data_IF_110972602580
#
_entry.id   IF_110972602580
#
_cell.length_a   1.000
_cell.length_b   1.000
_cell.length_c   1.000
_cell.angle_alpha   90.00
_cell.angle_beta   90.00
_cell.angle_gamma   90.00
#
_symmetry.space_group_name_H-M   'P 1'
#
loop_
_entity.id
_entity.type
_entity.pdbx_description
1 polymer ?
#
# COMPACT_ATOMS: atom_id res chain seq x y z
N UNK A 1 -9.90 23.23 15.79
CA UNK A 1 -10.31 21.64 14.92
C UNK A 1 -10.57 22.13 13.58
N UNK A 2 -10.22 21.22 12.84
CA UNK A 2 -10.44 21.43 11.51
C UNK A 2 -11.58 20.96 11.05
N UNK A 3 -12.41 21.77 10.86
CA UNK A 3 -13.69 22.01 9.98
C UNK A 3 -14.22 20.69 8.88
N UNK A 4 -12.96 20.73 8.08
CA UNK A 4 -13.03 19.50 6.85
C UNK A 4 -11.23 18.97 6.81
N UNK A 5 -11.69 17.89 6.02
CA UNK A 5 -9.99 16.99 5.68
C UNK A 5 -9.17 18.33 5.17
N UNK A 6 -9.25 18.80 4.36
CA UNK A 6 -8.03 19.63 3.37
C UNK A 6 -7.50 20.65 4.83
N UNK A 7 -8.45 21.40 5.80
CA UNK A 7 -7.98 21.96 6.62
C UNK A 7 -6.81 21.46 7.75
N UNK A 8 -7.26 20.19 7.83
CA UNK A 8 -6.78 19.09 8.93
C UNK A 8 -5.02 18.86 7.46
N UNK A 9 -5.25 18.75 6.59
CA UNK A 9 -4.30 18.38 5.68
C UNK A 9 -3.06 19.56 5.89
N UNK A 10 -3.74 20.50 5.85
CA UNK A 10 -3.49 22.16 5.63
C UNK A 10 -2.63 22.00 6.62
N UNK A 11 -3.14 22.23 8.16
CA UNK A 11 -2.83 22.30 9.23
C UNK A 11 -1.43 21.56 9.35
N UNK A 12 -1.96 19.80 8.93
CA UNK A 12 -0.90 19.20 9.34
C UNK A 12 0.60 19.36 8.62
N UNK A 13 0.94 19.99 7.67
CA UNK A 13 1.61 19.90 6.46
C UNK A 13 2.63 21.60 7.12
N UNK A 14 1.39 22.44 7.33
CA UNK A 14 2.02 24.08 8.07
C UNK A 14 2.64 23.74 9.04
N UNK A 15 2.57 22.85 10.34
CA UNK A 15 2.90 22.86 11.75
C UNK A 15 4.34 21.78 11.13
N UNK A 16 4.34 21.11 10.00
CA UNK A 16 5.64 20.19 10.05
C UNK A 16 6.54 20.92 10.16
N UNK A 17 7.46 20.60 10.92
CA UNK A 17 9.35 21.57 10.97
C UNK A 17 10.05 21.13 9.82
N UNK A 18 10.82 21.75 9.55
CA UNK A 18 11.23 21.72 8.17
C UNK A 18 12.55 21.15 8.40
N UNK A 19 12.77 19.70 6.97
CA UNK A 19 13.51 18.78 7.36
C UNK A 19 14.31 18.71 6.29
N UNK A 20 15.77 18.04 6.35
CA UNK A 20 16.27 17.81 5.32
C UNK A 20 16.33 16.98 4.25
N UNK A 21 15.02 15.93 3.94
CA UNK A 21 14.87 14.87 3.61
C UNK A 21 13.10 14.63 3.41
N UNK A 22 12.46 14.74 2.36
CA UNK A 22 11.42 14.33 1.85
C UNK A 22 10.16 13.04 2.85
N UNK A 23 9.28 14.36 3.33
CA UNK A 23 8.72 13.54 4.18
C UNK A 23 7.39 13.20 3.76
N UNK A 24 7.14 11.80 3.95
CA UNK A 24 5.34 11.29 4.04
C UNK A 24 4.57 11.66 4.55
N UNK A 25 3.28 11.97 3.73
CA UNK A 25 2.34 12.32 4.72
C UNK A 25 1.31 10.96 4.75
N UNK A 26 1.40 10.53 6.46
CA UNK A 26 0.53 9.28 6.86
C UNK A 26 -0.85 9.69 7.73
N UNK A 27 -1.77 9.21 7.48
CA UNK A 27 -2.81 8.61 8.04
C UNK A 27 -2.47 7.59 9.08
N UNK A 28 -3.33 7.82 10.56
CA UNK A 28 -3.73 6.75 12.11
C UNK A 28 -5.15 6.90 11.60
N UNK A 29 -5.78 5.60 11.94
CA UNK A 29 -6.96 5.06 12.13
C UNK A 29 -7.00 4.58 13.02
N UNK A 30 -7.55 4.86 13.84
CA UNK A 30 -8.18 4.01 15.58
C UNK A 30 -9.61 3.62 15.14
N UNK A 31 -9.59 2.39 15.24
CA UNK A 31 -11.45 1.56 15.08
C UNK A 31 -11.55 1.29 16.81
N UNK A 32 -12.89 0.81 16.89
CA UNK A 32 -13.42 0.86 18.25
C UNK A 32 -14.53 -0.29 17.53
N UNK A 33 -14.94 -0.95 18.87
CA UNK A 33 -16.24 -1.66 18.90
C UNK A 33 -16.03 -2.67 17.83
N UNK A 34 -14.24 -2.89 17.78
CA UNK A 34 -13.98 -4.68 16.57
C UNK A 34 -13.73 -5.64 17.53
N UNK A 35 -14.15 -6.93 17.42
CA UNK A 35 -13.24 -7.83 18.03
C UNK A 35 -12.32 -8.73 16.76
N UNK A 36 -10.57 -8.28 16.74
CA UNK A 36 -9.98 -8.29 15.81
C UNK A 36 -9.34 -10.06 16.01
N UNK A 37 -9.31 -10.54 17.11
CA UNK A 37 -9.30 -11.84 17.43
C UNK A 37 -9.89 -12.79 15.99
N UNK A 38 -11.02 -12.17 15.96
CA UNK A 38 -11.29 -12.88 14.66
C UNK A 38 -11.12 -12.31 13.07
N UNK A 39 -10.32 -13.22 12.68
CA UNK A 39 -9.94 -12.80 11.43
C UNK A 39 -10.76 -12.17 10.29
N UNK A 40 -12.15 -11.99 9.87
CA UNK A 40 -13.28 -11.95 9.54
C UNK A 40 -13.47 -10.07 9.52
N UNK A 41 -13.22 -9.80 10.94
CA UNK A 41 -13.30 -8.45 11.57
C UNK A 41 -11.77 -7.67 11.26
N UNK A 42 -10.87 -8.28 10.51
CA UNK A 42 -9.54 -7.35 10.45
C UNK A 42 -9.81 -7.05 8.70
N UNK A 43 -9.00 -5.53 9.13
CA UNK A 43 -8.47 -4.66 7.19
C UNK A 43 -7.58 -5.38 7.28
N UNK A 44 -8.19 -5.77 5.71
CA UNK A 44 -6.67 -6.20 4.79
C UNK A 44 -7.40 -6.06 3.47
N UNK A 45 -6.76 -4.35 2.88
CA UNK A 45 -7.14 -4.33 1.45
C UNK A 45 -6.29 -3.28 0.60
N UNK A 46 -6.44 -3.28 -0.46
CA UNK A 46 -5.72 -3.00 -1.06
C UNK A 46 -6.68 -1.72 -2.10
N UNK A 47 -6.16 -0.11 -1.62
CA UNK A 47 -6.92 0.67 -2.18
C UNK A 47 -6.09 2.02 -3.09
N UNK A 48 -6.38 2.41 -4.58
CA UNK A 48 -6.15 2.92 -5.76
C UNK A 48 -6.61 4.28 -4.97
N UNK A 49 -5.34 4.96 -4.94
CA UNK A 49 -5.65 6.55 -4.58
C UNK A 49 -5.41 7.52 -6.02
N UNK A 50 -6.44 8.61 -6.15
CA UNK A 50 -6.88 8.95 -7.38
C UNK A 50 -5.32 9.93 -6.79
N UNK A 51 -4.85 10.74 -6.46
CA UNK A 51 -3.80 11.54 -6.85
C UNK A 51 -2.00 11.22 -6.65
N UNK A 52 -1.91 9.72 -6.73
CA UNK A 52 -0.95 8.62 -6.06
C UNK A 52 -0.36 9.12 -4.75
N UNK A 53 0.32 7.73 -4.72
CA UNK A 53 1.27 7.99 -3.17
C UNK A 53 2.25 9.17 -2.57
N UNK A 54 2.54 10.03 -3.73
CA UNK A 54 3.56 10.91 -4.32
C UNK A 54 4.70 10.44 -3.73
N UNK A 55 5.38 9.07 -3.87
CA UNK A 55 6.64 8.58 -3.72
C UNK A 55 6.60 7.46 -4.83
N UNK A 56 8.04 7.61 -5.31
CA UNK A 56 8.14 5.87 -6.01
C UNK A 56 8.27 4.59 -5.27
N UNK A 57 6.90 3.39 -5.95
CA UNK A 57 6.41 2.58 -5.20
C UNK A 57 7.21 1.44 -6.05
N UNK A 58 7.83 0.60 -5.57
CA UNK A 58 9.14 -0.55 -6.11
C UNK A 58 8.23 -1.40 -6.30
N UNK A 59 7.91 -2.30 -7.66
CA UNK A 59 7.20 -2.82 -8.49
C UNK A 59 8.17 -4.18 -8.93
N UNK A 60 8.21 -5.25 -8.70
CA UNK A 60 9.07 -6.39 -9.51
C UNK A 60 7.58 -7.33 -9.79
N UNK A 61 8.23 -7.66 -11.23
CA UNK A 61 7.15 -8.73 -11.87
C UNK A 61 7.37 -10.01 -11.73
N UNK A 62 7.08 -11.21 -12.00
CA UNK A 62 7.03 -12.46 -12.59
C UNK A 62 6.46 -12.89 -13.19
N UNK A 63 7.45 -12.79 -14.64
CA UNK A 63 6.86 -12.99 -16.02
C UNK A 63 7.97 -13.47 -16.82
N UNK A 64 7.32 -14.30 -18.20
CA UNK A 64 7.94 -14.47 -19.06
C UNK A 64 7.72 -14.25 -20.47
N UNK A 65 8.67 -14.32 -21.14
CA UNK A 65 8.54 -14.27 -23.06
C UNK A 65 7.77 -12.48 -23.27
N UNK A 66 6.54 -12.50 -23.65
CA UNK A 66 5.97 -10.96 -24.38
C UNK A 66 5.73 -10.06 -23.13
N UNK A 67 4.92 -10.76 -22.21
CA UNK A 67 4.87 -10.48 -21.36
C UNK A 67 6.07 -9.62 -20.12
N UNK A 68 7.16 -10.71 -19.93
CA UNK A 68 8.13 -9.82 -18.90
C UNK A 68 8.88 -8.72 -20.18
N UNK A 69 8.97 -8.77 -21.26
CA UNK A 69 9.34 -7.40 -22.37
C UNK A 69 8.57 -5.94 -22.05
N UNK A 70 7.23 -6.41 -21.85
CA UNK A 70 6.28 -5.73 -21.71
C UNK A 70 6.15 -4.83 -20.33
N UNK A 71 6.30 -5.89 -19.19
CA UNK A 71 6.90 -5.40 -18.20
C UNK A 71 8.38 -4.24 -17.64
N UNK A 72 9.02 -4.87 -18.65
CA UNK A 72 10.55 -3.73 -18.53
C UNK A 72 10.21 -2.48 -18.72
N UNK A 73 9.23 -2.14 -19.28
CA UNK A 73 9.26 -0.27 -19.49
C UNK A 73 8.65 0.24 -18.59
N UNK A 74 7.95 -0.63 -17.45
CA UNK A 74 7.15 -0.10 -16.17
C UNK A 74 7.38 -0.76 -14.82
N UNK A 75 8.04 -1.75 -14.90
CA UNK A 75 8.19 -2.50 -13.41
C UNK A 75 9.58 -1.98 -13.08
N UNK A 76 9.61 -2.14 -11.63
CA UNK A 76 11.41 -1.64 -11.72
C UNK A 76 12.39 -3.26 -11.65
N UNK A 77 12.02 -4.17 -11.64
CA UNK A 77 12.61 -5.36 -11.64
C UNK A 77 11.67 -6.67 -12.47
N UNK A 78 12.38 -7.44 -13.47
CA UNK A 78 11.48 -8.48 -14.04
C UNK A 78 12.34 -9.47 -13.93
N UNK A 79 11.76 -10.49 -13.03
CA UNK A 79 12.02 -11.54 -13.24
C UNK A 79 11.35 -13.24 -13.68
N UNK A 80 12.02 -13.66 -14.51
CA UNK A 80 11.48 -15.48 -14.72
C UNK A 80 11.27 -16.07 -13.67
N UNK A 81 11.31 -17.30 -14.65
CA UNK A 81 11.18 -18.74 -13.57
C UNK A 81 12.55 -19.23 -13.07
N UNK A 82 13.68 -18.79 -13.95
CA UNK A 82 14.95 -19.39 -13.30
C UNK A 82 15.77 -18.20 -12.48
N UNK A 83 15.25 -17.29 -12.51
CA UNK A 83 15.88 -16.04 -11.21
C UNK A 83 14.75 -16.58 -10.20
N UNK A 84 13.46 -16.87 -10.29
CA UNK A 84 13.05 -17.66 -8.81
C UNK A 84 13.16 -18.81 -8.51
N UNK A 85 13.79 -19.56 -9.49
CA UNK A 85 14.67 -20.66 -8.58
C UNK A 85 16.00 -20.52 -7.90
N UNK A 86 17.36 -19.48 -8.57
CA UNK A 86 17.99 -18.75 -7.73
C UNK A 86 17.41 -18.37 -6.54
N UNK A 87 16.32 -17.31 -6.42
CA UNK A 87 15.65 -17.03 -5.36
C UNK A 87 15.24 -17.56 -4.53
N UNK A 88 15.13 -19.02 -4.88
CA UNK A 88 14.22 -20.07 -3.63
C UNK A 88 15.47 -20.51 -3.20
N UNK A 89 16.95 -20.72 -3.58
CA UNK A 89 18.58 -21.54 -3.37
C UNK A 89 19.28 -20.05 -2.15
N UNK A 90 18.58 -18.85 -2.61
CA UNK A 90 18.93 -17.52 -1.75
C UNK A 90 18.65 -16.84 -0.69
N UNK A 91 18.11 -17.63 0.62
CA UNK A 91 17.00 -17.03 1.64
C UNK A 91 17.34 -15.30 1.70
N UNK A 92 18.75 -15.36 1.68
CA UNK A 92 19.12 -13.81 2.12
C UNK A 92 18.71 -13.12 1.07
N UNK A 93 18.85 -13.15 0.13
CA UNK A 93 18.46 -12.21 -1.54
C UNK A 93 17.00 -12.16 -1.42
N UNK A 94 16.17 -13.21 -0.92
CA UNK A 94 14.88 -12.98 -1.09
C UNK A 94 14.30 -12.26 0.00
N UNK A 95 14.88 -12.35 1.21
CA UNK A 95 14.32 -11.19 2.08
C UNK A 95 14.78 -9.97 1.97
N UNK A 96 15.85 -9.63 1.32
CA UNK A 96 16.29 -8.22 0.78
C UNK A 96 15.19 -7.84 -0.29
N UNK A 97 15.32 -8.34 -1.22
CA UNK A 97 13.89 -8.43 -2.37
C UNK A 97 12.94 -8.10 -1.82
N UNK A 98 12.44 -9.00 -0.91
CA UNK A 98 11.11 -8.63 -0.20
C UNK A 98 11.03 -7.04 0.31
N UNK A 99 12.17 -7.27 1.07
CA UNK A 99 11.69 -6.00 1.91
C UNK A 99 12.19 -4.71 1.24
N UNK A 100 13.00 -4.82 0.19
CA UNK A 100 12.87 -3.22 -0.67
C UNK A 100 11.84 -3.12 -1.83
N UNK A 101 11.25 -4.34 -2.28
CA UNK A 101 9.79 -4.10 -3.13
C UNK A 101 8.53 -3.75 -2.21
N UNK A 102 8.15 -2.81 -2.65
CA UNK A 102 6.62 -2.91 -1.87
C UNK A 102 5.56 -4.21 -2.99
N UNK A 103 4.84 -3.95 -4.15
CA UNK A 103 4.23 -4.98 -4.78
C UNK A 103 4.67 -5.86 -5.68
N UNK A 104 4.59 -6.66 -5.78
CA UNK A 104 4.67 -8.12 -6.60
C UNK A 104 3.70 -8.20 -7.36
N UNK A 105 3.32 -8.62 -8.58
CA UNK A 105 2.89 -9.09 -9.58
C UNK A 105 3.17 -10.24 -10.18
N UNK A 106 2.86 -11.29 -10.72
CA UNK A 106 3.30 -12.31 -11.00
C UNK A 106 2.10 -12.86 -12.11
N UNK A 107 2.82 -13.56 -13.67
CA UNK A 107 1.60 -14.50 -14.41
C UNK A 107 0.98 -15.72 -13.15
N UNK A 108 -0.47 -16.02 -13.84
CA UNK A 108 -1.18 -16.89 -13.24
C UNK A 108 -0.36 -18.02 -13.04
N UNK A 109 0.17 -18.53 -14.50
CA UNK A 109 1.38 -20.13 -14.53
C UNK A 109 2.53 -20.13 -13.82
N UNK A 110 3.29 -18.97 -12.74
CA UNK A 110 4.14 -18.82 -12.12
C UNK A 110 4.20 -18.63 -10.74
N UNK A 111 2.44 -18.74 -10.30
CA UNK A 111 1.96 -18.29 -9.34
C UNK A 111 2.46 -19.73 -8.34
N UNK A 112 2.35 -20.87 -8.56
CA UNK A 112 2.63 -21.96 -8.06
C UNK A 112 3.69 -22.22 -7.39
N UNK A 113 4.92 -21.90 -8.39
CA UNK A 113 6.28 -22.02 -8.29
C UNK A 113 7.03 -20.52 -7.07
N UNK A 114 6.58 -19.64 -7.50
CA UNK A 114 6.51 -18.44 -6.11
C UNK A 114 5.97 -19.02 -4.68
N UNK A 115 4.74 -19.73 -4.81
CA UNK A 115 4.30 -19.91 -3.57
C UNK A 115 5.12 -20.70 -2.87
N UNK A 116 5.84 -22.05 -3.74
CA UNK A 116 6.76 -23.12 -2.91
C UNK A 116 8.50 -22.09 -2.92
N UNK A 117 8.55 -21.54 -3.95
CA UNK A 117 10.27 -21.31 -3.49
C UNK A 117 10.21 -19.35 -2.65
N UNK A 118 9.04 -18.63 -2.72
CA UNK A 118 9.14 -17.72 -1.91
C UNK A 118 8.06 -17.38 -0.99
N UNK A 119 7.23 -18.12 -1.07
CA UNK A 119 5.69 -18.54 0.23
C UNK A 119 6.31 -18.15 1.45
N UNK A 120 7.57 -18.59 2.07
CA UNK A 120 8.06 -18.58 3.66
C UNK A 120 8.30 -17.20 3.55
N UNK A 121 8.64 -16.68 2.75
CA UNK A 121 9.58 -15.02 2.77
C UNK A 121 8.39 -14.02 2.71
N UNK A 122 7.39 -14.22 1.57
CA UNK A 122 6.31 -13.15 1.04
C UNK A 122 5.16 -13.62 1.88
N UNK A 123 4.90 -14.58 2.06
CA UNK A 123 3.47 -14.91 3.39
C UNK A 123 3.68 -13.83 4.55
N UNK A 124 4.13 -14.11 5.01
CA UNK A 124 4.43 -13.58 6.65
C UNK A 124 4.49 -11.88 6.78
N UNK A 125 5.19 -11.18 5.33
CA UNK A 125 5.18 -9.96 5.19
C UNK A 125 3.65 -9.42 4.25
N UNK A 126 2.99 -10.59 3.91
CA UNK A 126 1.82 -10.29 3.07
C UNK A 126 2.05 -9.35 1.64
N UNK A 127 2.97 -9.64 1.38
CA UNK A 127 3.24 -9.38 -0.12
C UNK A 127 3.96 -10.18 -0.90
N UNK A 128 2.44 -10.99 -0.97
CA UNK A 128 2.38 -12.18 -1.82
C UNK A 128 1.81 -11.80 -3.62
N UNK A 129 2.62 -11.92 -4.25
CA UNK A 129 1.76 -11.31 -6.07
C UNK A 129 0.74 -11.31 -6.11
N UNK A 130 0.23 -10.36 -6.78
CA UNK A 130 -1.28 -9.75 -7.47
C UNK A 130 -1.18 -11.05 -8.71
N UNK A 131 -1.84 -11.92 -9.09
CA UNK A 131 -1.67 -12.66 -10.42
C UNK A 131 -2.49 -12.16 -11.45
N UNK A 132 -1.54 -11.87 -12.19
CA UNK A 132 -1.75 -11.72 -13.62
C UNK A 132 -2.30 -12.70 -14.66
N UNK A 133 -3.75 -11.98 -14.93
CA UNK A 133 -4.46 -13.06 -16.30
C UNK A 133 -3.85 -12.85 -17.04
N UNK A 134 -4.19 -14.18 -18.16
CA UNK A 134 -3.50 -13.93 -19.50
C UNK A 134 -4.51 -12.63 -20.22
N UNK A 135 -5.24 -12.00 -20.02
CA UNK A 135 -6.42 -11.24 -20.55
C UNK A 135 -5.96 -9.96 -20.08
N UNK A 136 -5.33 -9.48 -18.49
CA UNK A 136 -4.65 -8.15 -18.17
C UNK A 136 -3.30 -7.97 -19.13
N UNK A 137 -3.70 -6.27 -18.99
CA UNK A 137 -2.39 -5.78 -19.41
C UNK A 137 -1.20 -5.59 -17.98
N UNK A 138 -0.26 -6.09 -18.43
CA UNK A 138 0.71 -5.73 -17.37
C UNK A 138 0.91 -4.37 -17.10
N UNK A 139 1.43 -3.57 -18.06
CA UNK A 139 1.26 -2.38 -17.68
C UNK A 139 0.42 -1.56 -17.32
N UNK A 140 -1.26 -1.73 -17.31
CA UNK A 140 -1.96 -1.26 -16.70
C UNK A 140 -2.19 -1.68 -15.59
N UNK A 141 -1.82 -2.72 -14.90
CA UNK A 141 -1.43 -3.16 -13.99
C UNK A 141 -0.69 -3.15 -12.85
N UNK A 142 0.40 -2.73 -13.56
CA UNK A 142 1.84 -2.43 -12.88
C UNK A 142 1.48 -0.62 -12.69
N UNK A 143 0.98 -0.29 -13.17
CA UNK A 143 0.73 1.56 -12.98
C UNK A 143 0.09 2.10 -12.00
N UNK A 144 -1.57 0.75 -12.20
CA UNK A 144 -2.60 0.67 -10.70
C UNK A 144 -2.14 0.46 -9.71
N UNK A 145 -0.85 -0.01 -9.16
CA UNK A 145 -0.60 -0.50 -8.51
C UNK A 145 0.71 0.50 -7.91
N UNK A 146 1.57 0.86 -8.36
CA UNK A 146 1.98 2.25 -8.37
C UNK A 146 1.41 3.15 -7.06
N UNK A 147 0.30 3.25 -7.27
CA UNK A 147 -0.63 4.42 -6.89
C UNK A 147 -1.80 3.76 -5.78
N UNK A 148 -1.55 2.64 -5.60
CA UNK A 148 -2.33 1.73 -4.53
C UNK A 148 -1.39 1.69 -3.03
N UNK A 149 -2.01 1.58 -2.64
CA UNK A 149 -1.48 1.72 -0.92
C UNK A 149 -2.89 0.58 -0.03
N UNK A 150 -1.80 -0.60 0.97
CA UNK A 150 -2.06 -1.49 1.58
C UNK A 150 -2.87 -0.52 2.90
N UNK A 151 -3.93 -0.93 3.35
CA UNK A 151 -4.92 -1.07 4.37
C UNK A 151 -4.78 -1.92 5.25
N UNK A 152 -4.54 -2.17 6.28
CA UNK A 152 -4.10 -3.23 7.18
C UNK A 152 -4.09 -3.18 8.63
N UNK A 153 -5.00 -3.58 9.04
CA UNK A 153 -5.31 -3.45 10.70
C UNK A 153 -4.72 -4.94 11.49
N UNK A 154 -4.20 -5.50 10.90
CA UNK A 154 -3.87 -7.35 11.55
C UNK A 154 -4.78 -7.52 12.85
N UNK A 155 -4.28 -7.36 13.65
CA UNK A 155 -4.95 -7.39 15.37
C UNK A 155 -4.74 -6.77 15.74
N UNK A 156 -4.37 -5.41 15.78
CA UNK A 156 -4.27 -4.32 16.18
C UNK A 156 -5.67 -3.16 15.48
N UNK A 157 -5.87 -2.06 16.56
CA UNK A 157 -7.52 -1.51 16.30
C UNK A 157 -6.58 0.05 15.67
N UNK A 158 -5.17 0.01 15.87
CA UNK A 158 -4.42 1.69 14.92
C UNK A 158 -3.82 0.77 14.23
N UNK A 159 -3.87 1.12 12.83
CA UNK A 159 -3.04 1.23 11.85
C UNK A 159 -2.77 2.24 11.12
N UNK A 160 -1.70 2.37 10.18
CA UNK A 160 -1.42 3.70 9.45
C UNK A 160 -1.19 2.96 7.88
N UNK A 161 -1.45 4.05 7.19
CA UNK A 161 -1.56 4.16 5.69
C UNK A 161 -0.89 5.38 5.22
N UNK A 162 -0.10 5.32 4.01
CA UNK A 162 0.38 6.70 3.78
C UNK A 162 -0.52 7.45 2.63
N UNK A 163 -0.33 8.30 2.82
CA UNK A 163 -1.75 9.62 1.96
C UNK A 163 -1.47 10.31 0.83
N UNK A 164 0.10 10.67 0.74
CA UNK A 164 0.79 11.31 -0.12
C UNK A 164 2.73 11.66 0.57
N UNK A 165 2.83 13.03 -0.14
CA UNK A 165 4.40 13.38 0.08
C UNK A 165 3.63 14.90 0.26
N UNK A 166 4.79 15.47 1.32
CA UNK A 166 4.84 16.86 1.82
C UNK A 166 4.85 17.76 1.15
N UNK A 167 5.50 17.39 -0.66
CA UNK A 167 5.13 18.05 -2.01
C UNK A 167 4.19 18.08 -3.08
N UNK A 168 2.87 17.61 -2.26
CA UNK A 168 1.74 17.42 -2.96
C UNK A 168 0.84 18.51 -2.53
N UNK A 169 0.08 18.86 -3.39
CA UNK A 169 -1.58 19.75 -2.70
C UNK A 169 -1.78 19.11 -1.42
N UNK A 170 -2.89 20.08 -0.98
CA UNK A 170 -3.63 19.61 -0.05
C UNK A 170 -4.53 18.67 -0.28
N UNK A 171 -5.29 19.55 -1.28
CA UNK A 171 -6.18 18.90 -2.28
C UNK A 171 -5.89 17.59 -2.72
N UNK A 172 -4.71 17.27 -3.22
CA UNK A 172 -5.04 16.03 -3.72
C UNK A 172 -4.49 14.99 -2.64
N UNK A 173 -4.24 15.31 -1.32
CA UNK A 173 -3.87 14.19 -0.46
C UNK A 173 -5.49 13.86 0.88
N UNK A 174 -6.52 15.35 0.44
CA UNK A 174 -7.48 15.65 0.61
C UNK A 174 -8.27 14.52 0.38
N UNK A 175 -8.66 14.30 -1.34
CA UNK A 175 -8.89 13.59 -2.39
C UNK A 175 -8.47 12.36 -1.48
N UNK A 176 -7.58 11.59 -1.61
CA UNK A 176 -6.66 10.02 -1.25
C UNK A 176 -7.36 9.93 0.28
N UNK A 177 -6.95 10.35 1.20
CA UNK A 177 -7.93 10.07 2.31
C UNK A 177 -9.54 10.43 2.91
N UNK A 178 -10.15 11.09 1.44
CA UNK A 178 -11.74 10.30 1.25
C UNK A 178 -11.76 9.08 1.02
N UNK A 179 -11.00 8.97 -0.29
CA UNK A 179 -11.42 7.09 -0.79
C UNK A 179 -10.97 6.30 0.04
N UNK A 180 -9.66 6.66 0.85
CA UNK A 180 -9.59 5.58 2.31
C UNK A 180 -10.79 5.54 3.31
N UNK A 181 -11.38 6.77 3.48
CA UNK A 181 -12.41 7.08 4.27
C UNK A 181 -13.59 6.27 4.12
N UNK A 182 -14.15 6.20 2.72
CA UNK A 182 -15.29 6.27 2.00
C UNK A 182 -15.04 4.32 1.76
N UNK A 183 -13.70 3.56 1.56
CA UNK A 183 -13.32 2.42 1.63
C UNK A 183 -13.85 1.64 2.59
N UNK A 184 -12.95 1.93 3.84
CA UNK A 184 -13.33 1.53 4.76
C UNK A 184 -14.51 1.64 6.04
N UNK A 185 -15.77 2.79 5.59
CA UNK A 185 -16.66 2.47 5.90
C UNK A 185 -17.86 1.70 5.23
N UNK A 186 -17.36 1.62 4.10
CA UNK A 186 -18.04 0.25 3.23
C UNK A 186 -17.64 -1.45 4.03
N UNK A 187 -16.85 -1.76 4.12
CA UNK A 187 -15.98 -2.73 4.78
C UNK A 187 -16.58 -3.04 6.24
N UNK A 188 -16.75 -1.57 7.03
CA UNK A 188 -16.47 -2.40 8.23
C UNK A 188 -18.48 -2.49 8.57
N UNK A 189 -18.71 -3.10 9.57
CA UNK A 189 -19.77 -3.98 9.73
C UNK A 189 -21.07 -2.44 10.16
N UNK A 190 -20.27 -1.57 10.73
CA UNK A 190 -21.18 -0.79 11.49
C UNK A 190 -20.90 0.64 10.67
N UNK A 191 -20.06 0.56 9.36
CA UNK A 191 -19.40 1.89 8.94
C UNK A 191 -18.69 2.72 9.72
N UNK A 192 -19.13 4.20 9.75
CA UNK A 192 -18.16 5.30 10.59
C UNK A 192 -18.23 4.54 12.26
N UNK A 193 -19.90 4.25 12.58
CA UNK A 193 -19.74 4.02 14.41
C UNK A 193 -18.50 3.25 14.48
N UNK A 194 -17.44 2.43 13.49
CA UNK A 194 -16.40 1.60 13.83
C UNK A 194 -14.96 2.23 13.86
N UNK A 195 -15.33 3.46 13.53
CA UNK A 195 -14.06 4.61 12.97
C UNK A 195 -13.78 5.46 14.64
N UNK A 196 -12.68 5.38 15.32
CA UNK A 196 -12.98 6.12 16.64
C UNK A 196 -12.14 7.64 16.48
N UNK A 197 -11.49 7.28 15.47
CA UNK A 197 -10.82 9.01 14.93
C UNK A 197 -9.95 8.74 13.94
N UNK A 198 -9.15 9.45 13.29
CA UNK A 198 -8.62 9.54 12.39
C UNK A 198 -7.58 10.82 12.51
N UNK A 199 -6.51 10.65 12.45
CA UNK A 199 -5.34 11.58 12.58
C UNK A 199 -4.62 11.29 11.31
N UNK A 200 -4.07 12.98 10.50
CA UNK A 200 -2.93 13.24 9.64
C UNK A 200 -1.76 13.57 10.17
N UNK A 201 -0.97 13.48 9.45
CA UNK A 201 0.61 13.95 9.65
C UNK A 201 1.40 13.70 8.80
N UNK A 202 2.51 14.80 9.11
CA UNK A 202 4.23 14.25 8.16
C UNK A 202 4.91 13.00 8.94
N UNK A 203 5.48 12.71 8.58
CA UNK A 203 6.62 11.23 9.44
C UNK A 203 7.19 12.01 10.63
N UNK A 204 7.45 13.07 10.62
CA UNK A 204 7.87 13.59 12.21
C UNK A 204 7.02 15.00 12.67
N UNK A 205 5.79 15.07 11.66
CA UNK A 205 5.39 16.21 12.08
C UNK A 205 4.41 15.97 13.04
N UNK A 206 3.25 16.87 13.94
CA UNK A 206 2.30 17.03 15.06
C UNK A 206 1.54 16.49 14.30
N UNK A 207 0.67 15.39 14.87
CA UNK A 207 -0.84 14.75 14.56
C UNK A 207 -2.38 15.93 14.54
N UNK A 208 -3.10 15.61 13.27
CA UNK A 208 -3.59 16.76 13.27
C UNK A 208 -5.29 15.78 12.94
N UNK A 209 -6.02 15.66 13.59
CA UNK A 209 -7.47 14.90 14.09
C UNK A 209 -8.51 15.76 12.26
N UNK A 210 -8.75 14.63 11.76
CA UNK A 210 -10.00 14.51 10.71
C UNK A 210 -11.06 14.19 11.25
N UNK A 211 -11.91 15.10 10.08
CA UNK A 211 -13.06 15.34 10.78
C UNK A 211 -13.11 13.85 10.26
N UNK A 212 -14.28 12.94 10.60
CA UNK A 212 -15.42 11.88 10.29
C UNK A 212 -16.66 11.95 10.38
#
# INVERSE_FOLDING_TARGET
MADTIQEAVTLALDDAPERNFRETVDIAINLRDLDLNDPSNRIDESVVLPAGTGQETQIVVFAEGETAVRAEDVADEVLDSDDLEDLGDDDDRAKDLADETDFFVAEANIMQDIGRYLGTVLGPRGKMPTPLQPDDDVVDTVNRMKNTVQLRSRDRRTFHTRVGAEDMGADDISDNIDVIIRRLEANLEKGPLNIDGIYVKTTMGPAREVPV
#
